data_IF_697721036607
#
_entry.id   IF_697721036607
#
_cell.length_a   1.000
_cell.length_b   1.000
_cell.length_c   1.000
_cell.angle_alpha   90.00
_cell.angle_beta   90.00
_cell.angle_gamma   90.00
#
_symmetry.space_group_name_H-M   'P 1'
#
loop_
_entity.id
_entity.type
_entity.pdbx_description
1 polymer ?
#
# COMPACT_ATOMS: atom_id res chain seq x y z
N UNK A 1 6.80 -8.70 -18.25
CA UNK A 1 5.76 -9.83 -16.78
C UNK A 1 5.93 -8.46 -15.80
N UNK A 2 5.21 -8.33 -14.83
CA UNK A 2 5.62 -7.79 -13.86
C UNK A 2 6.80 -7.84 -13.39
N UNK A 3 7.56 -7.07 -13.02
CA UNK A 3 9.21 -7.67 -12.54
C UNK A 3 8.97 -7.90 -11.41
N UNK A 4 9.58 -8.88 -10.91
CA UNK A 4 9.91 -9.68 -9.54
C UNK A 4 10.90 -8.94 -9.09
N UNK A 5 10.76 -8.02 -8.68
CA UNK A 5 11.80 -6.85 -7.98
C UNK A 5 12.48 -8.46 -6.95
N UNK A 6 13.98 -7.49 -6.58
CA UNK A 6 14.48 -8.49 -5.56
C UNK A 6 14.44 -7.98 -4.33
N UNK A 7 14.44 -8.44 -3.20
CA UNK A 7 13.59 -7.76 -1.68
C UNK A 7 15.27 -7.98 -1.34
N UNK A 8 15.64 -7.19 -0.13
CA UNK A 8 16.40 -7.30 0.81
C UNK A 8 16.01 -8.25 1.57
N UNK A 9 17.11 -9.27 2.26
CA UNK A 9 16.85 -10.04 3.17
C UNK A 9 15.74 -9.60 4.22
N UNK A 10 15.06 -10.78 4.90
CA UNK A 10 14.38 -9.82 5.93
C UNK A 10 12.65 -9.25 5.32
N UNK A 11 12.67 -8.70 4.06
CA UNK A 11 11.95 -8.59 3.57
C UNK A 11 10.67 -9.02 3.15
N UNK A 12 9.78 -9.09 2.88
CA UNK A 12 8.09 -9.37 2.46
C UNK A 12 7.22 -8.90 2.11
N UNK A 13 6.33 -9.43 1.03
CA UNK A 13 5.79 -9.25 0.07
C UNK A 13 4.49 -9.16 0.24
N UNK A 14 3.62 -8.45 0.11
CA UNK A 14 2.04 -8.64 -0.46
C UNK A 14 1.57 -7.87 -1.30
N UNK A 15 0.66 -8.60 -1.89
CA UNK A 15 -0.13 -7.70 -3.28
C UNK A 15 -1.60 -7.47 -2.58
N UNK A 16 -2.15 -6.45 -3.62
CA UNK A 16 -3.36 -6.23 -3.41
C UNK A 16 -3.96 -6.44 -4.88
N UNK A 17 -4.88 -6.98 -5.66
CA UNK A 17 -5.80 -6.13 -7.17
C UNK A 17 -7.22 -6.10 -6.29
N UNK A 18 -6.60 -5.08 -7.60
CA UNK A 18 -8.47 -4.38 -7.82
C UNK A 18 -8.81 -4.60 -8.90
N UNK A 19 -10.27 -4.85 -9.03
CA UNK A 19 -10.71 -4.98 -10.41
C UNK A 19 -11.35 -3.62 -10.99
N UNK A 20 -10.83 -3.49 -11.97
CA UNK A 20 -11.35 -1.95 -12.95
C UNK A 20 -12.52 -2.16 -13.45
N UNK A 21 -13.41 -1.20 -12.35
CA UNK A 21 -14.79 -1.46 -12.85
C UNK A 21 -14.77 0.42 -13.62
N UNK A 22 -14.07 0.96 -12.87
CA UNK A 22 -13.51 2.24 -13.55
C UNK A 22 -12.53 2.66 -14.02
N UNK A 23 -11.79 3.61 -14.52
CA UNK A 23 -10.66 4.38 -15.19
C UNK A 23 -9.97 4.84 -13.42
N UNK A 24 -8.74 4.29 -13.92
CA UNK A 24 -8.19 5.04 -12.62
C UNK A 24 -6.81 5.40 -13.10
N UNK A 25 -6.16 6.61 -13.15
CA UNK A 25 -5.25 7.18 -12.83
C UNK A 25 -4.05 6.37 -12.20
N UNK A 26 -3.54 5.85 -12.89
CA UNK A 26 -2.38 4.42 -12.49
C UNK A 26 -1.03 5.51 -12.44
N UNK A 27 -0.34 6.55 -13.08
CA UNK A 27 0.34 7.05 -12.40
C UNK A 27 0.68 7.78 -11.50
N UNK A 28 -0.94 8.48 -11.19
CA UNK A 28 -0.92 9.61 -10.03
C UNK A 28 -1.21 8.18 -8.69
N UNK A 29 -1.38 7.10 -9.15
CA UNK A 29 -1.27 6.05 -7.81
C UNK A 29 0.04 5.74 -7.56
N UNK A 30 0.88 5.59 -8.39
CA UNK A 30 2.69 5.85 -8.21
C UNK A 30 2.98 6.38 -7.38
N UNK A 31 2.47 7.93 -7.71
CA UNK A 31 3.54 8.59 -7.16
C UNK A 31 2.63 9.13 -6.01
N UNK A 32 1.61 8.67 -5.60
CA UNK A 32 1.37 8.85 -3.82
C UNK A 32 1.93 7.73 -3.31
N UNK A 33 2.42 6.31 -4.07
CA UNK A 33 2.78 4.97 -3.80
C UNK A 33 4.21 5.67 -3.01
N UNK A 34 5.32 6.09 -4.49
CA UNK A 34 6.42 6.72 -3.83
C UNK A 34 6.91 7.53 -2.58
N UNK A 35 5.43 8.17 -2.09
CA UNK A 35 5.67 9.21 -0.99
C UNK A 35 5.44 8.23 0.17
N UNK A 36 5.22 6.61 0.45
CA UNK A 36 4.90 5.61 1.06
C UNK A 36 5.93 5.04 1.52
N UNK A 37 6.75 4.89 0.42
CA UNK A 37 8.51 4.41 0.70
C UNK A 37 9.87 5.21 1.64
N UNK A 38 10.11 4.10 2.39
CA UNK A 38 10.82 4.65 3.39
C UNK A 38 10.70 4.30 4.54
N UNK A 39 11.16 4.85 5.72
CA UNK A 39 10.65 4.64 7.06
C UNK A 39 9.47 5.67 7.51
N UNK A 40 8.36 5.08 7.53
CA UNK A 40 7.50 6.19 8.35
C UNK A 40 7.21 5.47 9.60
N UNK A 41 6.13 6.38 10.25
CA UNK A 41 5.36 5.89 11.41
C UNK A 41 3.79 5.78 10.33
N UNK A 42 3.46 4.28 10.06
CA UNK A 42 2.58 4.01 9.54
C UNK A 42 1.37 4.07 10.63
N UNK A 43 0.98 4.61 11.64
CA UNK A 43 -0.27 4.22 12.77
C UNK A 43 -1.85 4.55 11.53
N UNK A 44 -1.56 5.19 10.98
CA UNK A 44 -2.79 6.13 10.78
C UNK A 44 -3.38 4.00 9.87
N UNK A 45 -2.16 3.51 9.54
CA UNK A 45 -2.69 2.36 8.01
C UNK A 45 -2.14 1.49 8.64
N UNK A 46 -2.61 1.20 10.31
CA UNK A 46 -3.31 -0.72 11.01
C UNK A 46 -2.43 -0.26 12.02
N UNK A 47 -2.49 -1.51 13.10
CA UNK A 47 -1.74 -1.23 14.24
C UNK A 47 -0.85 -2.39 14.11
N UNK A 48 -0.16 -2.86 16.00
CA UNK A 48 0.89 -3.48 15.28
C UNK A 48 0.23 -4.75 16.01
N UNK A 49 0.44 -6.00 15.11
CA UNK A 49 0.22 -7.50 15.87
C UNK A 49 0.69 -8.00 17.29
N UNK A 50 1.00 -7.26 18.27
CA UNK A 50 1.55 -7.17 19.16
C UNK A 50 1.22 -5.73 20.16
N UNK A 51 0.65 -6.42 21.39
CA UNK A 51 0.19 -5.30 22.62
C UNK A 51 1.21 -4.49 22.62
N UNK A 52 1.30 -3.07 22.57
CA UNK A 52 2.48 -2.04 22.99
C UNK A 52 3.40 -1.97 22.32
N UNK A 53 3.47 -2.82 21.01
CA UNK A 53 4.31 -2.89 19.81
C UNK A 53 4.27 -1.20 18.71
N UNK A 54 4.85 -0.77 18.11
CA UNK A 54 5.59 0.25 17.44
C UNK A 54 4.78 -0.14 16.31
N UNK A 55 4.46 1.25 15.71
CA UNK A 55 4.01 1.02 14.47
C UNK A 55 5.04 1.67 13.17
N UNK A 56 6.08 2.04 13.29
CA UNK A 56 6.91 2.33 12.18
C UNK A 56 7.30 1.17 11.50
N UNK A 57 7.15 1.42 10.49
CA UNK A 57 7.88 0.40 9.31
C UNK A 57 8.58 0.71 7.99
N UNK A 58 9.52 0.04 7.66
CA UNK A 58 10.34 0.70 6.20
C UNK A 58 9.60 -0.12 5.62
N UNK A 59 9.33 0.71 4.29
CA UNK A 59 8.75 0.30 3.05
C UNK A 59 9.92 0.40 1.95
N UNK A 60 10.15 -0.64 1.65
CA UNK A 60 11.04 -0.87 0.08
C UNK A 60 10.84 -0.22 -0.89
N UNK A 61 9.43 -0.48 -1.02
CA UNK A 61 9.00 -0.74 -2.45
C UNK A 61 7.28 -0.58 -2.29
N UNK A 62 6.41 0.56 -3.00
CA UNK A 62 5.17 -0.07 -3.32
C UNK A 62 5.03 0.38 -4.67
N UNK A 63 4.56 -0.86 -5.64
CA UNK A 63 4.74 -0.88 -6.52
C UNK A 63 3.03 -1.16 -7.19
N UNK A 64 2.95 0.03 -8.33
CA UNK A 64 1.19 -0.42 -8.93
C UNK A 64 1.21 -0.32 -10.52
N UNK A 65 0.75 -1.62 -10.90
CA UNK A 65 0.40 -2.10 -11.86
C UNK A 65 -0.79 -2.00 -12.63
N UNK A 66 -0.94 -2.13 -13.90
CA UNK A 66 -2.20 -2.14 -14.10
C UNK A 66 -2.02 -3.37 -15.74
N UNK A 67 -2.70 -4.35 -15.55
CA UNK A 67 -2.96 -4.99 -16.88
C UNK A 67 -4.03 -5.74 -17.20
N UNK A 68 -4.78 -5.27 -17.98
CA UNK A 68 -5.89 -5.87 -18.26
C UNK A 68 -7.09 -5.24 -17.64
N UNK A 69 -7.67 -5.54 -17.02
CA UNK A 69 -9.27 -5.52 -16.05
C UNK A 69 -8.59 -5.23 -14.59
N UNK A 70 -7.08 -5.40 -14.26
CA UNK A 70 -6.84 -5.41 -12.98
C UNK A 70 -5.82 -4.07 -13.07
N UNK A 71 -5.67 -3.85 -11.61
CA UNK A 71 -4.65 -3.25 -10.78
C UNK A 71 -4.38 -3.60 -9.93
N UNK A 72 -2.86 -4.08 -9.74
CA UNK A 72 -1.83 -5.06 -9.21
C UNK A 72 -1.11 -3.47 -8.09
N UNK A 73 -1.38 -3.87 -6.39
CA UNK A 73 -0.68 -3.02 -5.82
C UNK A 73 0.59 -3.73 -5.03
N UNK A 74 2.09 -4.41 -4.97
CA UNK A 74 2.51 -4.59 -4.54
C UNK A 74 3.43 -3.64 -3.41
N UNK A 75 3.39 -4.38 -2.42
CA UNK A 75 3.96 -3.40 -0.74
C UNK A 75 5.09 -4.58 -0.31
N UNK A 76 6.30 -3.76 -0.88
CA UNK A 76 7.65 -4.49 0.05
C UNK A 76 7.97 -4.10 1.60
N UNK A 77 8.16 -4.70 2.66
CA UNK A 77 8.04 -3.88 3.76
C UNK A 77 9.27 -5.49 4.95
N UNK A 78 9.74 -4.39 5.59
CA UNK A 78 10.52 -5.44 6.70
C UNK A 78 9.48 -5.85 7.57
N UNK A 79 8.10 -5.50 7.59
CA UNK A 79 7.02 -6.00 8.51
C UNK A 79 5.51 -5.23 8.36
N UNK A 80 4.76 -6.20 8.45
CA UNK A 80 3.38 -5.42 8.05
C UNK A 80 2.86 -5.10 9.43
N UNK A 81 2.04 -4.22 9.40
CA UNK A 81 0.97 -3.95 10.08
C UNK A 81 -0.52 -4.72 10.08
N UNK A 82 -1.49 -4.85 11.08
CA UNK A 82 -2.70 -5.28 10.61
C UNK A 82 -3.02 -4.45 9.60
N UNK A 83 -4.28 -4.63 9.25
CA UNK A 83 -4.81 -4.06 7.48
C UNK A 83 -3.61 -2.95 6.81
N UNK A 84 -2.59 -3.23 6.86
CA UNK A 84 -1.84 -2.30 6.40
C UNK A 84 -2.25 -1.98 4.71
N UNK A 85 -1.97 -3.25 4.18
CA UNK A 85 -1.83 -3.61 2.81
C UNK A 85 -2.92 -2.69 2.04
N UNK A 86 -4.12 -3.08 3.00
CA UNK A 86 -5.88 -3.07 2.34
C UNK A 86 -5.98 -1.51 2.40
N UNK A 87 -5.38 -0.89 3.78
CA UNK A 87 -5.61 0.28 3.59
C UNK A 87 -4.33 1.51 2.87
N UNK A 88 -3.15 0.71 2.58
CA UNK A 88 -2.21 1.32 1.42
C UNK A 88 -3.54 1.22 -0.44
N UNK A 89 -3.64 0.27 -0.18
CA UNK A 89 -4.60 -0.19 -1.71
C UNK A 89 -5.90 0.70 -1.56
N UNK A 90 -6.69 0.86 -0.41
CA UNK A 90 -7.82 2.29 -0.28
C UNK A 90 -7.44 3.64 -0.86
N UNK A 91 -6.43 3.79 0.10
CA UNK A 91 -5.82 4.77 -0.32
C UNK A 91 -4.54 5.32 -1.89
N UNK A 92 -4.03 4.39 -1.99
CA UNK A 92 -3.76 4.36 -3.60
C UNK A 92 -5.34 4.88 -4.60
N UNK A 93 -6.30 3.69 -4.74
CA UNK A 93 -7.32 3.57 -5.32
C UNK A 93 -8.10 5.18 -5.53
N UNK A 94 -8.23 5.44 -4.03
CA UNK A 94 -8.80 7.14 -3.54
C UNK A 94 -8.13 8.12 -4.40
N UNK A 95 -7.01 8.14 -4.53
CA UNK A 95 -5.93 9.09 -5.31
C UNK A 95 -6.17 8.76 -6.68
N UNK A 96 -6.35 7.51 -6.78
CA UNK A 96 -6.50 7.36 -8.91
C UNK A 96 -7.90 7.50 -9.16
N UNK A 97 -8.92 7.23 -8.30
CA UNK A 97 -10.27 8.01 -8.54
C UNK A 97 -10.21 9.72 -8.53
N UNK A 98 -9.18 10.34 -8.54
CA UNK A 98 -8.85 11.70 -7.77
C UNK A 98 -9.95 12.27 -7.45
N UNK A 99 -10.57 11.37 -5.78
CA UNK A 99 -11.04 12.03 -5.04
C UNK A 99 -10.31 12.36 -3.81
N UNK A 100 -8.79 12.35 -3.73
CA UNK A 100 -7.99 12.67 -2.66
C UNK A 100 -6.33 12.99 -3.87
N UNK A 101 -6.23 14.56 -3.12
CA UNK A 101 -5.14 15.21 -3.62
C UNK A 101 -4.07 13.89 -3.49
N UNK A 102 -2.54 14.51 -3.62
CA UNK A 102 -1.31 13.78 -3.45
C UNK A 102 -1.14 13.96 -2.10
N UNK A 103 -1.26 15.14 -1.96
CA UNK A 103 -0.89 15.89 -0.28
C UNK A 103 -1.82 15.10 0.92
N UNK A 104 -2.65 14.43 0.26
CA UNK A 104 -3.58 13.77 1.72
C UNK A 104 -2.60 12.36 1.91
N UNK A 105 -2.18 12.19 1.19
CA UNK A 105 -0.65 10.95 1.43
C UNK A 105 0.03 11.42 2.37
N UNK A 106 0.37 12.18 2.42
CA UNK A 106 1.42 13.05 3.49
C UNK A 106 0.33 13.00 4.81
N UNK A 107 -0.58 13.46 5.13
CA UNK A 107 -1.26 13.87 6.11
C UNK A 107 -1.84 12.42 6.60
N UNK A 108 -1.83 11.00 5.81
CA UNK A 108 -1.73 10.02 6.76
C UNK A 108 -0.73 9.69 7.02
N UNK A 109 0.79 9.68 6.48
CA UNK A 109 2.09 9.21 7.41
C UNK A 109 2.13 10.99 8.63
N UNK A 110 1.58 11.51 8.81
CA UNK A 110 0.98 12.65 9.74
C UNK A 110 0.59 12.17 10.82
N UNK A 111 -0.21 11.12 10.71
CA UNK A 111 -1.03 10.07 11.31
C UNK A 111 -2.59 10.27 11.45
N UNK A 112 -3.26 11.32 10.45
CA UNK A 112 -4.84 11.94 10.04
C UNK A 112 -5.34 10.30 9.72
N UNK A 113 -6.17 9.90 9.80
CA UNK A 113 -7.01 9.02 9.34
C UNK A 113 -8.18 9.44 8.55
N UNK A 114 -8.40 10.49 8.45
CA UNK A 114 -9.20 11.65 7.60
C UNK A 114 -9.62 10.98 6.25
N UNK A 115 -10.92 10.15 6.18
CA UNK A 115 -10.88 9.89 4.51
C UNK A 115 -10.65 8.66 4.25
N UNK A 116 -9.42 7.97 5.16
CA UNK A 116 -8.74 6.38 4.68
C UNK A 116 -10.10 5.34 4.97
N UNK A 117 -10.17 4.43 4.08
CA UNK A 117 -10.93 2.69 3.84
C UNK A 117 -10.23 2.06 3.46
N UNK A 118 -10.47 0.72 4.02
CA UNK A 118 -10.12 -0.39 3.86
C UNK A 118 -10.74 -0.77 2.95
N UNK A 119 -9.67 -1.09 1.55
CA UNK A 119 -10.21 -2.12 0.63
C UNK A 119 -10.37 -3.32 1.02
N UNK A 120 -11.37 -3.79 -0.46
CA UNK A 120 -12.44 -4.98 0.27
C UNK A 120 -11.38 -6.08 0.45
N UNK A 121 -11.19 -7.04 1.43
CA UNK A 121 -10.68 -8.15 1.86
C UNK A 121 -10.25 -9.07 0.74
N UNK A 122 -11.29 -9.68 0.08
CA UNK A 122 -11.63 -10.47 -1.25
C UNK A 122 -10.15 -10.27 -2.01
N UNK A 123 -9.97 -9.08 -2.16
CA UNK A 123 -8.49 -8.40 -3.10
C UNK A 123 -7.26 -8.95 -2.69
N UNK A 124 -6.83 -8.94 -1.34
CA UNK A 124 -5.71 -9.22 -1.24
C UNK A 124 -4.93 -10.48 -1.20
N UNK A 125 -4.05 -10.54 -1.79
CA UNK A 125 -3.04 -11.83 -2.05
C UNK A 125 -1.95 -11.63 -1.15
N UNK A 126 -2.08 -12.73 -0.34
CA UNK A 126 -0.67 -13.15 0.75
C UNK A 126 0.63 -13.84 -0.39
N UNK A 127 1.49 -12.80 -0.77
CA UNK A 127 2.57 -13.42 -1.60
C UNK A 127 4.23 -13.28 -0.66
N UNK A 128 3.98 -14.29 0.21
CA UNK A 128 5.41 -14.52 1.40
C UNK A 128 6.21 -14.52 0.73
N UNK A 129 7.29 -13.48 0.37
CA UNK A 129 8.27 -13.70 -0.36
C UNK A 129 9.44 -13.16 0.57
N UNK A 130 10.28 -13.84 1.50
CA UNK A 130 11.44 -14.10 2.48
C UNK A 130 12.53 -14.52 1.68
N UNK A 131 13.57 -13.17 1.78
CA UNK A 131 14.94 -13.58 1.84
C UNK A 131 15.67 -13.11 2.49
#
# INVERSE_FOLDING_TARGET
MAGAFRLPRGAYQRQYAWGLHETLDVAAMQAAADRLTGRHDFRAFGRSPRPGGHTVRNVQEVKVSGAGDWVTIAVAADAFLYGMVRRIAGALVDVGRRRQPLEWIDSLLGGSTTGLRLAPAQGLVQVAVEY
#
